data_IF_954199911339
#
_entry.id   IF_954199911339
#
_cell.length_a   1.000
_cell.length_b   1.000
_cell.length_c   1.000
_cell.angle_alpha   90.00
_cell.angle_beta   90.00
_cell.angle_gamma   90.00
#
_symmetry.space_group_name_H-M   'P 1'
#
loop_
_entity.id
_entity.type
_entity.pdbx_description
1 polymer ?
#
# COMPACT_ATOMS: atom_id res chain seq x y z
N UNK A 1 3.83 9.65 -5.22
CA UNK A 1 3.66 11.25 -6.14
C UNK A 1 3.38 11.51 -7.40
N UNK A 2 2.65 11.70 -7.89
CA UNK A 2 2.67 11.46 -9.50
C UNK A 2 3.26 12.99 -10.14
N UNK A 3 3.99 12.94 -10.66
CA UNK A 3 4.54 14.05 -11.58
C UNK A 3 3.45 14.64 -12.70
N UNK A 4 2.71 16.09 -12.49
CA UNK A 4 2.05 16.03 -13.39
C UNK A 4 2.13 17.85 -13.86
N UNK A 5 2.86 17.54 -14.93
CA UNK A 5 3.15 19.16 -15.63
C UNK A 5 3.26 18.60 -16.97
N UNK A 6 2.64 17.89 -17.49
CA UNK A 6 2.24 18.28 -19.01
C UNK A 6 1.51 18.82 -19.52
N UNK A 7 2.23 19.78 -20.66
CA UNK A 7 1.01 20.95 -21.05
C UNK A 7 0.24 20.53 -21.64
N UNK A 8 -0.69 19.07 -22.21
CA UNK A 8 -1.79 18.78 -22.52
C UNK A 8 -2.68 18.98 -21.20
N UNK A 9 -2.38 18.79 -20.35
CA UNK A 9 -2.65 19.09 -18.97
C UNK A 9 -3.88 20.36 -18.66
N UNK A 10 -3.34 21.66 -19.46
CA UNK A 10 -3.77 22.85 -20.51
C UNK A 10 -5.27 22.76 -21.09
N UNK A 11 -5.67 21.57 -21.82
CA UNK A 11 -6.48 21.17 -22.41
C UNK A 11 -7.66 21.17 -22.05
N UNK A 12 -7.44 20.85 -20.70
CA UNK A 12 -8.75 20.20 -19.92
C UNK A 12 -9.39 21.32 -18.78
N UNK A 13 -10.33 21.37 -18.70
CA UNK A 13 -10.46 22.21 -17.12
C UNK A 13 -10.13 21.57 -16.03
N UNK A 14 -9.76 22.64 -15.31
CA UNK A 14 -9.88 22.12 -13.75
C UNK A 14 -10.70 20.98 -12.93
N UNK A 15 -11.47 20.93 -13.50
CA UNK A 15 -12.11 19.82 -12.68
C UNK A 15 -12.33 18.10 -13.45
N UNK A 16 -12.09 18.54 -14.64
CA UNK A 16 -11.24 17.27 -15.57
C UNK A 16 -10.28 16.74 -15.06
N UNK A 17 -8.99 17.39 -14.78
CA UNK A 17 -7.94 17.22 -13.90
C UNK A 17 -8.05 16.70 -12.70
N UNK A 18 -8.87 17.11 -11.92
CA UNK A 18 -9.37 16.63 -10.59
C UNK A 18 -10.05 15.37 -10.42
N UNK A 19 -11.01 15.05 -11.44
CA UNK A 19 -11.13 13.15 -12.02
C UNK A 19 -9.96 12.85 -12.15
N UNK A 20 -9.48 12.86 -13.12
CA UNK A 20 -8.40 12.33 -13.34
C UNK A 20 -7.47 12.02 -12.23
N UNK A 21 -7.00 13.16 -11.48
CA UNK A 21 -5.73 13.00 -9.96
C UNK A 21 -6.47 12.09 -9.15
N UNK A 22 -7.78 12.32 -8.71
CA UNK A 22 -8.98 11.31 -7.74
C UNK A 22 -9.17 9.81 -8.51
N UNK A 23 -9.18 9.82 -9.41
CA UNK A 23 -9.15 8.17 -10.22
C UNK A 23 -7.62 7.67 -9.93
N UNK A 24 -6.38 8.26 -10.02
CA UNK A 24 -5.14 7.91 -9.73
C UNK A 24 -5.28 7.82 -8.39
N UNK A 25 -5.45 8.53 -7.83
CA UNK A 25 -5.52 8.72 -5.59
C UNK A 25 -5.56 7.82 -5.88
N UNK A 26 -7.36 7.41 -5.99
CA UNK A 26 -8.27 6.23 -5.41
C UNK A 26 -7.49 4.89 -6.04
N UNK A 27 -6.72 4.28 -7.24
CA UNK A 27 -5.86 3.13 -7.80
C UNK A 27 -4.77 3.12 -6.65
N UNK A 28 -4.04 4.07 -6.31
CA UNK A 28 -2.76 4.58 -5.35
C UNK A 28 -2.90 4.22 -4.13
N UNK A 29 -4.11 4.59 -3.59
CA UNK A 29 -4.46 4.77 -2.30
C UNK A 29 -5.09 3.36 -2.15
N UNK A 30 -6.26 2.56 -2.48
CA UNK A 30 -6.30 1.17 -2.73
C UNK A 30 -5.01 0.34 -2.14
N UNK A 31 -4.23 0.74 -3.48
CA UNK A 31 -3.00 -0.33 -2.92
C UNK A 31 -2.19 0.15 -2.12
N UNK A 32 -2.00 0.73 -0.99
CA UNK A 32 -1.73 0.78 0.11
C UNK A 32 -0.62 2.35 0.18
N UNK A 33 -0.41 2.95 -0.87
CA UNK A 33 0.75 3.87 -0.84
C UNK A 33 -0.31 5.06 -0.55
N UNK A 34 0.21 6.05 0.12
CA UNK A 34 -0.01 7.27 0.37
C UNK A 34 0.19 8.35 -1.15
N UNK A 35 -0.40 9.40 -1.54
CA UNK A 35 -0.60 9.65 -2.69
C UNK A 35 -0.69 11.55 -2.37
N UNK A 36 0.18 12.06 -3.58
CA UNK A 36 0.07 13.13 -4.08
C UNK A 36 0.24 13.72 -5.32
N UNK A 37 0.09 14.90 -5.87
CA UNK A 37 0.92 15.28 -6.94
C UNK A 37 1.87 16.15 -6.92
N UNK A 38 3.04 16.23 -7.70
CA UNK A 38 4.08 16.96 -7.81
C UNK A 38 3.98 17.82 -8.98
N UNK A 39 3.58 19.09 -9.23
CA UNK A 39 3.73 20.49 -10.17
C UNK A 39 4.14 21.75 -9.46
N UNK A 40 3.70 22.59 -10.91
CA UNK A 40 4.60 23.65 -10.71
C UNK A 40 3.42 24.97 -10.22
N UNK A 41 3.81 25.84 -9.29
CA UNK A 41 3.04 27.05 -8.61
C UNK A 41 2.41 27.64 -9.02
N UNK A 42 3.21 27.79 -10.60
CA UNK A 42 2.10 28.55 -11.24
C UNK A 42 0.89 27.78 -12.19
N UNK A 43 0.83 26.67 -11.82
CA UNK A 43 -0.55 26.04 -12.71
C UNK A 43 -1.60 26.11 -11.55
N UNK A 44 -1.35 25.79 -10.26
CA UNK A 44 -2.87 25.78 -9.06
C UNK A 44 -4.05 25.98 -9.37
N UNK A 45 -5.16 26.48 -8.94
CA UNK A 45 -6.68 26.33 -9.60
C UNK A 45 -6.83 26.51 -10.88
N UNK A 46 -6.01 27.23 -11.59
CA UNK A 46 -6.05 27.70 -13.18
C UNK A 46 -5.30 26.43 -14.02
N UNK A 47 -5.02 25.36 -13.50
CA UNK A 47 -5.17 23.81 -13.79
C UNK A 47 -5.10 23.11 -13.09
N UNK A 48 -4.68 22.61 -11.74
CA UNK A 48 -4.94 21.70 -11.27
C UNK A 48 -5.66 22.10 -9.62
N UNK A 49 -6.46 21.43 -9.20
CA UNK A 49 -7.29 21.92 -7.77
C UNK A 49 -6.03 21.60 -6.25
N UNK A 50 -5.41 22.95 -6.45
CA UNK A 50 -4.15 23.13 -4.97
C UNK A 50 -4.54 22.42 -4.19
N UNK A 51 -5.69 21.58 -3.80
CA UNK A 51 -5.48 20.62 -2.45
C UNK A 51 -5.03 19.38 -2.95
N UNK A 52 -4.82 19.28 -4.14
CA UNK A 52 -4.00 17.50 -4.51
C UNK A 52 -2.54 17.72 -4.48
N UNK A 53 -2.24 18.84 -5.18
CA UNK A 53 -0.33 19.18 -4.97
C UNK A 53 0.56 19.57 -3.89
N UNK A 54 0.46 18.18 -3.71
CA UNK A 54 1.57 18.13 -1.74
C UNK A 54 2.98 18.43 -2.54
N UNK A 55 3.82 18.11 -3.48
CA UNK A 55 4.86 18.25 -3.90
C UNK A 55 5.09 19.54 -4.81
N UNK A 56 5.78 20.77 -4.86
CA UNK A 56 5.06 22.48 -5.12
C UNK A 56 6.60 22.56 -5.91
N UNK A 57 6.54 22.99 -7.27
CA UNK A 57 7.66 23.07 -8.06
C UNK A 57 7.64 24.77 -8.00
N UNK A 58 8.61 25.50 -7.18
CA UNK A 58 8.75 27.16 -7.87
C UNK A 58 10.10 27.46 -7.20
N UNK A 59 10.80 28.10 -8.62
CA UNK A 59 12.37 28.70 -8.54
C UNK A 59 12.10 30.07 -8.45
N UNK A 60 12.20 30.33 -6.86
CA UNK A 60 12.87 32.16 -6.68
C UNK A 60 14.39 32.45 -7.01
N UNK A 61 14.53 33.45 -7.52
CA UNK A 61 15.57 33.89 -7.69
C UNK A 61 16.35 33.98 -6.06
N UNK A 62 15.48 34.35 -5.27
CA UNK A 62 16.03 34.89 -3.54
C UNK A 62 15.60 33.61 -2.32
N UNK A 63 16.26 32.94 -2.18
CA UNK A 63 15.48 32.09 -0.78
C UNK A 63 15.73 32.80 0.04
N UNK A 64 15.02 33.41 0.71
CA UNK A 64 15.00 34.11 2.12
C UNK A 64 13.80 33.79 2.81
N UNK A 65 13.13 32.33 2.69
CA UNK A 65 12.11 32.36 3.56
C UNK A 65 11.59 31.03 2.65
N UNK A 66 10.71 30.22 3.97
CA UNK A 66 9.95 28.85 3.45
C UNK A 66 8.73 29.43 2.62
N UNK A 67 8.52 28.66 1.38
CA UNK A 67 7.15 29.36 0.93
C UNK A 67 6.77 27.55 0.49
N UNK A 68 5.11 27.53 0.10
CA UNK A 68 4.35 26.47 0.65
C UNK A 68 4.58 25.53 1.42
N UNK A 69 4.59 26.35 2.65
CA UNK A 69 4.49 25.17 3.92
C UNK A 69 2.95 24.69 3.88
N UNK A 70 2.19 24.60 3.00
CA UNK A 70 0.94 23.97 3.11
C UNK A 70 1.32 22.67 2.79
N UNK A 71 2.28 22.44 1.48
CA UNK A 71 2.01 20.95 1.19
C UNK A 71 3.09 19.78 1.49
N UNK A 72 3.65 19.06 1.28
CA UNK A 72 4.60 18.69 2.05
C UNK A 72 5.93 18.37 1.73
N UNK A 73 6.46 19.14 0.54
CA UNK A 73 7.49 19.32 0.15
C UNK A 73 7.46 20.29 -1.11
N UNK A 74 8.59 21.57 -0.95
CA UNK A 74 9.03 22.20 -1.71
C UNK A 74 9.88 22.30 -2.70
N UNK A 75 10.03 22.05 -4.11
CA UNK A 75 11.23 22.31 -5.12
C UNK A 75 11.21 23.12 -5.20
N UNK A 76 12.64 24.05 -4.85
CA UNK A 76 13.09 25.50 -4.87
C UNK A 76 14.15 25.39 -6.00
N UNK A 77 14.95 24.57 -6.41
CA UNK A 77 15.86 24.88 -7.49
C UNK A 77 15.94 23.57 -8.47
N UNK A 78 16.40 23.63 -9.60
CA UNK A 78 16.82 22.72 -10.56
C UNK A 78 18.38 22.54 -11.41
N UNK A 79 18.82 23.16 -10.57
CA UNK A 79 20.32 23.37 -11.16
C UNK A 79 21.38 23.87 -10.41
N UNK A 80 20.78 22.87 -8.81
CA UNK A 80 22.22 22.77 -8.19
C UNK A 80 23.04 21.84 -8.17
N UNK A 81 24.22 22.80 -8.08
CA UNK A 81 25.53 21.81 -8.76
C UNK A 81 26.42 21.29 -7.24
N UNK A 82 27.01 20.09 -7.02
CA UNK A 82 27.65 19.67 -5.54
C UNK A 82 28.52 19.32 -6.19
N UNK A 83 29.81 19.31 -5.18
CA UNK A 83 31.12 19.31 -5.66
C UNK A 83 31.46 17.67 -5.80
N UNK A 84 32.18 17.72 -6.63
CA UNK A 84 32.33 16.37 -7.02
C UNK A 84 30.99 15.50 -7.55
N UNK A 85 30.27 16.18 -8.15
CA UNK A 85 28.72 15.69 -8.46
C UNK A 85 28.81 16.10 -9.86
N UNK A 86 28.34 14.98 -10.87
CA UNK A 86 28.50 15.16 -12.63
C UNK A 86 26.72 15.71 -12.48
N UNK A 87 26.73 17.44 -13.14
CA UNK A 87 25.52 17.33 -13.82
C UNK A 87 24.66 18.10 -12.53
N UNK A 88 23.30 18.83 -12.96
CA UNK A 88 22.95 19.64 -11.98
C UNK A 88 21.70 18.50 -11.49
N UNK A 89 20.77 19.24 -10.27
CA UNK A 89 20.41 18.29 -9.31
C UNK A 89 18.98 19.38 -9.16
N UNK A 90 17.57 18.51 -9.45
CA UNK A 90 16.81 19.17 -8.76
C UNK A 90 16.95 19.29 -6.93
N UNK A 91 16.55 20.21 -6.29
CA UNK A 91 16.68 20.75 -4.40
C UNK A 91 15.38 20.83 -4.33
N UNK A 92 15.09 19.92 -3.12
CA UNK A 92 13.58 20.08 -2.30
C UNK A 92 13.64 20.16 -0.74
N UNK A 93 12.96 20.92 -0.37
CA UNK A 93 12.56 20.73 0.79
C UNK A 93 11.64 20.18 1.67
N UNK A 94 11.53 19.17 2.57
CA UNK A 94 10.61 18.25 2.87
C UNK A 94 9.88 18.88 4.37
N UNK A 95 8.63 19.38 4.86
CA UNK A 95 8.21 19.58 5.50
C UNK A 95 7.89 18.43 6.88
N UNK A 96 7.36 17.60 6.05
CA UNK A 96 6.62 16.82 7.33
C UNK A 96 7.49 15.40 6.59
N UNK A 97 6.71 14.14 7.36
CA UNK A 97 7.69 12.53 6.74
C UNK A 97 6.89 11.97 5.69
N UNK A 98 6.20 12.70 4.65
CA UNK A 98 4.89 11.84 4.23
C UNK A 98 5.87 11.25 2.84
N UNK A 99 6.91 11.91 2.66
CA UNK A 99 7.88 11.02 1.63
C UNK A 99 8.79 9.74 2.12
N UNK A 100 9.01 10.20 3.47
CA UNK A 100 9.70 8.80 4.17
C UNK A 100 9.49 7.70 5.02
N UNK A 101 8.15 7.45 4.11
CA UNK A 101 7.60 6.46 5.00
C UNK A 101 7.49 6.62 6.41
N UNK A 102 7.52 7.86 7.34
CA UNK A 102 7.08 7.51 8.61
C UNK A 102 8.91 7.77 9.51
N UNK A 103 10.00 7.59 8.60
CA UNK A 103 11.20 8.14 9.28
C UNK A 103 11.05 9.68 9.69
N UNK A 104 12.12 9.99 10.72
CA UNK A 104 12.06 11.23 10.80
C UNK A 104 12.92 12.46 9.90
N UNK A 105 12.01 13.49 9.32
CA UNK A 105 12.67 14.23 7.84
C UNK A 105 13.76 14.83 8.74
N UNK A 106 14.23 14.94 9.71
CA UNK A 106 15.38 15.23 10.18
C UNK A 106 16.77 14.35 10.14
N UNK A 107 15.85 12.80 10.01
CA UNK A 107 17.33 11.71 10.49
C UNK A 107 17.93 12.62 8.99
N UNK A 108 19.24 12.91 10.16
CA UNK A 108 20.54 12.95 9.06
C UNK A 108 21.08 11.20 8.55
N UNK A 109 21.01 10.88 7.54
CA UNK A 109 21.83 9.70 6.82
C UNK A 109 23.02 10.24 6.88
N UNK A 110 23.81 9.94 7.76
CA UNK A 110 25.45 10.02 8.23
C UNK A 110 26.36 9.61 6.50
N UNK A 111 27.13 10.06 6.28
CA UNK A 111 28.02 10.16 4.89
C UNK A 111 28.66 8.64 5.22
N UNK A 112 28.62 8.10 6.40
CA UNK A 112 29.10 6.64 6.48
C UNK A 112 28.01 5.63 5.90
N UNK A 113 27.20 5.83 5.54
CA UNK A 113 25.73 4.90 5.55
C UNK A 113 25.50 4.94 4.24
N UNK A 114 26.03 5.83 3.51
CA UNK A 114 25.70 5.49 2.18
C UNK A 114 26.45 4.57 1.10
N UNK A 115 27.36 4.23 1.89
CA UNK A 115 28.49 3.14 1.14
C UNK A 115 28.45 1.90 0.98
N UNK A 116 27.28 1.31 1.64
CA UNK A 116 26.81 -0.23 1.84
C UNK A 116 25.36 -0.30 1.45
N UNK A 117 25.58 0.02 0.26
CA UNK A 117 24.03 -0.80 -0.38
C UNK A 117 24.35 -2.14 -1.30
N UNK A 118 24.90 -3.24 -0.04
CA UNK A 118 25.26 -4.24 -0.35
C UNK A 118 26.24 -4.97 0.86
N UNK A 119 25.38 -6.28 1.51
CA UNK A 119 25.42 -7.17 2.04
C UNK A 119 25.99 -6.60 3.71
N UNK A 120 24.60 -6.64 4.58
CA UNK A 120 25.11 -7.21 6.08
C UNK A 120 24.22 -7.45 6.73
N UNK A 121 24.26 -9.41 6.32
CA UNK A 121 24.20 -10.18 7.73
C UNK A 121 24.71 -9.73 8.35
N UNK A 122 23.71 -9.56 9.73
CA UNK A 122 24.42 -9.11 10.94
C UNK A 122 23.43 -8.64 11.92
N UNK A 123 22.81 -9.38 13.05
CA UNK A 123 22.06 -8.99 14.28
C UNK A 123 22.80 -7.91 15.18
N UNK A 124 21.92 -6.80 14.79
CA UNK A 124 22.51 -5.67 16.30
C UNK A 124 21.13 -5.19 16.72
N UNK A 125 21.04 -5.76 18.07
CA UNK A 125 19.50 -4.54 19.02
C UNK A 125 20.25 -3.53 19.25
N UNK A 126 19.39 -2.37 19.20
CA UNK A 126 19.44 -1.53 19.80
C UNK A 126 17.98 -0.97 20.27
N UNK A 127 17.70 -1.01 21.83
CA UNK A 127 16.29 -0.41 22.55
C UNK A 127 16.34 0.74 22.26
N UNK A 128 15.09 2.11 21.78
CA UNK A 128 14.71 3.06 22.46
C UNK A 128 13.13 3.37 22.79
N UNK A 129 12.94 3.63 23.91
CA UNK A 129 11.94 4.06 24.94
C UNK A 129 10.60 4.20 24.15
N UNK A 130 9.39 3.34 24.55
CA UNK A 130 8.25 3.61 23.69
C UNK A 130 7.67 4.96 24.97
N UNK A 131 7.03 5.57 24.00
CA UNK A 131 5.64 6.77 24.60
C UNK A 131 4.79 5.91 23.53
N UNK A 132 3.91 5.18 24.35
CA UNK A 132 2.76 4.79 23.84
C UNK A 132 1.81 5.14 23.43
N UNK A 133 1.50 5.82 21.76
CA UNK A 133 0.40 5.97 22.00
C UNK A 133 -0.44 4.45 21.04
N UNK A 134 -0.96 3.71 21.52
CA UNK A 134 -1.94 2.34 20.66
C UNK A 134 -2.59 2.67 19.66
N UNK A 135 -1.59 2.46 18.80
CA UNK A 135 -2.55 1.86 17.35
C UNK A 135 -1.49 0.45 17.31
N UNK A 136 -3.07 -0.84 17.81
CA UNK A 136 -2.96 -2.08 18.15
C UNK A 136 -1.93 -2.48 16.36
N UNK A 137 -1.07 -2.47 15.94
CA UNK A 137 -0.18 -3.64 15.44
C UNK A 137 -0.11 -4.66 15.39
N UNK A 138 -1.21 -5.94 15.15
CA UNK A 138 -1.07 -7.10 15.51
C UNK A 138 -0.28 -7.70 14.22
N UNK A 139 1.05 -7.58 14.92
CA UNK A 139 2.27 -8.69 13.92
C UNK A 139 1.70 -10.48 14.07
N UNK A 140 1.26 -10.45 12.88
CA UNK A 140 0.48 -11.99 12.57
C UNK A 140 1.24 -12.81 12.39
N UNK A 141 1.06 -13.74 12.95
CA UNK A 141 2.00 -15.40 12.37
C UNK A 141 1.90 -15.40 11.30
N UNK A 142 2.92 -15.75 10.32
CA UNK A 142 2.93 -16.23 8.87
C UNK A 142 1.83 -18.13 8.92
N UNK A 143 1.03 -18.06 8.36
CA UNK A 143 -0.29 -18.90 7.66
C UNK A 143 0.02 -19.34 6.60
N UNK A 144 -0.28 -20.64 6.54
CA UNK A 144 -0.76 -21.91 5.03
C UNK A 144 -1.60 -22.43 5.35
N UNK A 145 -2.82 -22.27 4.55
CA UNK A 145 -3.95 -23.32 4.32
C UNK A 145 -4.99 -23.79 2.95
N UNK A 146 -5.41 -24.90 2.88
CA UNK A 146 -5.98 -25.64 1.54
C UNK A 146 -6.92 -24.74 1.31
N UNK A 147 -7.54 -24.16 0.37
CA UNK A 147 -8.82 -23.78 0.14
C UNK A 147 -8.81 -23.50 -1.40
N UNK A 148 -10.28 -23.90 -1.78
CA UNK A 148 -10.54 -23.61 -3.19
C UNK A 148 -11.31 -22.46 -3.50
N UNK A 149 -11.11 -22.15 -4.57
CA UNK A 149 -11.74 -21.08 -5.31
C UNK A 149 -11.67 -20.40 -5.94
N UNK A 150 -12.39 -19.29 -6.90
CA UNK A 150 -12.30 -17.92 -7.76
C UNK A 150 -11.80 -16.80 -7.22
N UNK A 151 -10.81 -16.10 -7.85
CA UNK A 151 -10.44 -14.91 -7.72
C UNK A 151 -10.79 -13.91 -8.85
N UNK A 152 -11.62 -13.00 -8.71
CA UNK A 152 -11.55 -12.17 -10.25
C UNK A 152 -10.73 -10.46 -9.73
N UNK A 153 -10.05 -10.36 -10.49
CA UNK A 153 -9.07 -9.15 -9.74
C UNK A 153 -9.67 -8.14 -10.24
N UNK A 154 -9.91 -6.54 -9.30
CA UNK A 154 -10.51 -5.46 -10.00
C UNK A 154 -9.26 -4.54 -10.36
N UNK A 155 -7.83 -4.96 -10.23
CA UNK A 155 -6.53 -4.24 -11.05
C UNK A 155 -5.39 -5.55 -11.61
N UNK A 156 -4.55 -4.95 -12.14
CA UNK A 156 -3.86 -5.74 -12.98
C UNK A 156 -2.91 -6.22 -11.21
N UNK A 157 -2.79 -7.78 -11.67
CA UNK A 157 -1.89 -8.41 -10.55
C UNK A 157 -0.71 -9.35 -10.98
N UNK A 158 0.81 -8.98 -10.26
CA UNK A 158 1.49 -9.49 -10.84
C UNK A 158 1.43 -11.76 -10.39
N UNK A 159 1.71 -12.16 -11.70
CA UNK A 159 2.05 -13.35 -11.23
C UNK A 159 3.16 -14.36 -11.17
N UNK A 160 3.40 -14.51 -9.70
CA UNK A 160 4.88 -15.00 -9.22
C UNK A 160 5.19 -16.33 -8.99
N UNK A 161 6.50 -16.38 -8.74
CA UNK A 161 6.74 -17.65 -8.03
C UNK A 161 7.18 -18.35 -6.96
N UNK A 162 6.93 -17.63 -5.65
CA UNK A 162 7.04 -17.68 -4.76
C UNK A 162 5.95 -16.61 -3.89
N UNK A 163 4.91 -17.15 -2.95
CA UNK A 163 4.02 -15.91 -1.79
C UNK A 163 4.94 -14.91 -1.32
N UNK A 164 5.88 -14.32 -2.07
CA UNK A 164 6.53 -13.07 -1.83
C UNK A 164 6.50 -12.11 -2.56
N UNK A 165 6.54 -10.77 -2.30
CA UNK A 165 6.47 -9.57 -3.38
C UNK A 165 7.82 -9.37 -3.72
N UNK A 166 9.25 -10.16 -3.20
CA UNK A 166 10.33 -10.14 -3.99
C UNK A 166 10.87 -11.66 -4.97
N UNK A 167 10.16 -12.21 -5.38
CA UNK A 167 9.97 -13.34 -5.78
C UNK A 167 9.74 -12.80 -7.23
N UNK A 168 10.44 -13.95 -8.25
CA UNK A 168 10.51 -13.37 -9.75
C UNK A 168 9.22 -13.32 -10.72
N UNK A 169 8.83 -12.70 -11.42
CA UNK A 169 7.20 -12.25 -11.79
C UNK A 169 7.16 -13.20 -13.25
N UNK A 170 6.42 -13.83 -13.42
CA UNK A 170 6.46 -14.72 -14.53
C UNK A 170 5.02 -14.26 -15.11
N UNK A 171 4.27 -13.20 -15.00
CA UNK A 171 3.07 -12.63 -15.94
C UNK A 171 2.38 -11.85 -14.97
N UNK A 172 1.11 -11.49 -15.48
CA UNK A 172 -0.25 -10.76 -14.61
C UNK A 172 -1.65 -11.30 -15.34
N UNK A 173 -2.35 -10.62 -14.23
CA UNK A 173 -4.01 -10.63 -14.54
C UNK A 173 -4.03 -9.19 -14.89
N UNK A 174 -4.96 -8.90 -15.88
CA UNK A 174 -5.35 -7.48 -16.09
C UNK A 174 -6.87 -7.96 -15.24
N UNK A 175 -7.43 -6.51 -14.45
CA UNK A 175 -8.51 -5.80 -13.85
C UNK A 175 -9.58 -7.37 -14.84
N UNK A 176 -10.73 -7.48 -13.94
CA UNK A 176 -11.37 -8.53 -14.10
C UNK A 176 -11.37 -9.88 -14.59
N UNK A 177 -10.07 -10.35 -14.99
CA UNK A 177 -9.69 -11.91 -15.11
C UNK A 177 -9.97 -12.13 -13.77
N UNK A 178 -10.18 -14.00 -14.11
CA UNK A 178 -10.38 -14.37 -12.71
C UNK A 178 -9.55 -15.91 -12.98
N UNK A 179 -9.16 -15.81 -11.53
CA UNK A 179 -8.05 -17.47 -11.36
C UNK A 179 -8.53 -18.11 -10.62
N UNK A 180 -8.80 -19.57 -10.69
CA UNK A 180 -9.20 -20.23 -9.98
C UNK A 180 -7.69 -20.84 -9.17
N UNK A 181 -8.15 -21.11 -7.69
CA UNK A 181 -7.12 -21.29 -6.52
C UNK A 181 -6.97 -22.40 -5.54
N UNK A 182 -5.99 -23.08 -5.09
CA UNK A 182 -6.32 -24.21 -4.19
C UNK A 182 -5.97 -23.86 -2.90
N UNK A 183 -4.82 -22.82 -2.63
CA UNK A 183 -3.94 -22.67 -1.28
C UNK A 183 -4.11 -20.91 -0.95
N UNK A 184 -3.99 -20.67 0.21
CA UNK A 184 -3.82 -19.78 0.60
C UNK A 184 -2.61 -19.81 1.54
N UNK A 185 -1.58 -18.01 1.61
CA UNK A 185 -0.77 -18.13 2.24
C UNK A 185 -0.88 -17.02 2.91
N UNK A 186 -0.87 -16.80 4.20
CA UNK A 186 -0.43 -15.09 5.10
C UNK A 186 0.90 -14.98 5.14
N UNK A 187 1.61 -13.81 4.43
CA UNK A 187 3.23 -14.01 4.67
C UNK A 187 2.61 -12.50 5.10
N UNK A 188 3.99 -11.73 5.93
CA UNK A 188 3.32 -10.57 6.71
C UNK A 188 2.08 -10.29 6.90
N UNK A 189 1.90 -9.18 6.15
CA UNK A 189 0.67 -8.78 5.93
C UNK A 189 -0.04 -9.06 4.85
N UNK A 190 0.71 -9.94 3.72
CA UNK A 190 0.16 -10.09 2.21
C UNK A 190 -1.07 -11.50 2.50
N UNK A 191 -2.41 -11.45 1.56
CA UNK A 191 -2.56 -12.81 1.63
C UNK A 191 -2.86 -13.11 -0.08
N UNK A 192 -1.55 -14.68 0.00
CA UNK A 192 -1.65 -14.91 -1.65
C UNK A 192 -2.05 -15.93 -2.13
N UNK A 193 -2.95 -16.26 -3.28
CA UNK A 193 -3.50 -17.42 -3.65
C UNK A 193 -2.49 -18.09 -4.77
N UNK A 194 -2.45 -19.54 -4.36
CA UNK A 194 -1.73 -20.40 -5.21
C UNK A 194 -2.77 -21.38 -6.72
N UNK A 195 -2.44 -21.02 -7.41
CA UNK A 195 -2.87 -21.68 -8.42
C UNK A 195 -1.62 -23.10 -9.32
N UNK A 196 -2.00 -24.07 -10.14
CA UNK A 196 -1.42 -24.76 -10.91
C UNK A 196 -1.27 -24.35 -12.47
N UNK A 197 -0.50 -23.94 -12.79
CA UNK A 197 -0.47 -23.32 -14.04
C UNK A 197 -0.37 -24.54 -15.22
N UNK A 198 -0.78 -24.31 -16.37
CA UNK A 198 -0.90 -25.47 -17.63
C UNK A 198 0.90 -26.10 -17.75
N UNK A 199 1.74 -25.41 -17.20
CA UNK A 199 3.10 -26.26 -17.35
C UNK A 199 3.40 -27.30 -15.83
N UNK A 200 2.11 -27.16 -15.02
CA UNK A 200 2.52 -27.64 -14.20
C UNK A 200 3.13 -27.04 -12.63
N UNK A 201 3.41 -25.90 -13.17
CA UNK A 201 4.36 -24.98 -11.92
C UNK A 201 3.16 -24.29 -10.96
N UNK A 202 3.59 -24.24 -9.79
CA UNK A 202 2.59 -23.93 -9.11
C UNK A 202 3.05 -21.99 -9.28
N UNK A 203 1.85 -20.94 -9.14
CA UNK A 203 1.93 -19.69 -9.01
C UNK A 203 1.48 -19.09 -8.31
N UNK A 204 1.89 -17.74 -7.81
CA UNK A 204 1.34 -17.17 -6.78
C UNK A 204 0.69 -15.75 -7.06
N UNK A 205 -0.36 -15.55 -6.66
CA UNK A 205 -1.37 -14.05 -7.33
C UNK A 205 -1.45 -13.31 -5.46
N UNK A 206 -0.97 -12.09 -5.72
CA UNK A 206 -1.44 -11.50 -4.04
C UNK A 206 -2.60 -10.78 -4.05
N UNK A 207 -3.62 -11.01 -3.78
CA UNK A 207 -5.38 -10.87 -3.79
C UNK A 207 -5.46 -10.05 -2.52
N UNK A 208 -4.46 -9.61 -1.22
CA UNK A 208 -5.22 -8.19 -0.95
C UNK A 208 -4.03 -8.16 0.40
N UNK A 209 -4.26 -7.13 1.16
CA UNK A 209 -3.67 -7.50 2.52
C UNK A 209 -4.35 -8.10 3.64
N UNK A 210 -4.16 -8.42 4.38
CA UNK A 210 -4.66 -9.00 5.83
C UNK A 210 -5.64 -7.77 6.69
N UNK A 211 -6.92 -7.87 6.34
CA UNK A 211 -7.52 -6.72 7.36
C UNK A 211 -7.82 -5.41 6.70
N UNK A 212 -7.11 -4.99 5.57
CA UNK A 212 -6.87 -4.24 5.06
C UNK A 212 -7.31 -3.92 3.42
N UNK A 213 -7.28 -3.73 2.31
CA UNK A 213 -7.34 -3.25 0.82
C UNK A 213 -7.44 -5.04 0.04
N UNK A 214 -8.31 -5.06 -0.28
CA UNK A 214 -8.86 -6.64 -1.44
C UNK A 214 -8.78 -6.37 -2.80
N UNK A 215 -7.75 -7.20 -3.33
CA UNK A 215 -7.63 -6.54 -4.79
C UNK A 215 -7.95 -7.52 -5.76
N UNK A 216 -9.24 -7.53 -5.38
CA UNK A 216 -10.82 -8.48 -6.25
C UNK A 216 -11.05 -9.00 -5.22
N UNK A 217 -12.09 -9.67 -5.90
CA UNK A 217 -13.44 -10.56 -5.72
C UNK A 217 -13.06 -11.56 -5.39
N UNK A 218 -12.80 -12.28 -4.15
CA UNK A 218 -12.78 -14.15 -3.94
C UNK A 218 -14.15 -14.90 -3.58
N UNK A 219 -14.39 -15.46 -4.35
CA UNK A 219 -15.98 -16.55 -4.45
C UNK A 219 -15.00 -17.61 -3.84
N UNK A 220 -15.47 -18.09 -2.81
CA UNK A 220 -15.40 -19.56 -2.11
C UNK A 220 -16.29 -20.16 -2.84
N UNK A 221 -15.94 -21.26 -2.83
CA UNK A 221 -17.34 -22.65 -2.79
C UNK A 221 -17.44 -23.41 -1.90
N UNK A 222 -17.58 -22.00 -1.27
CA UNK A 222 -17.97 -23.37 0.38
C UNK A 222 -19.34 -22.43 1.35
N UNK A 223 -19.92 -23.53 1.82
CA UNK A 223 -20.53 -23.14 2.65
C UNK A 223 -20.22 -24.22 4.07
N UNK A 224 -19.07 -23.78 4.88
CA UNK A 224 -18.05 -23.78 5.39
C UNK A 224 -18.54 -23.26 7.16
N UNK A 225 -18.60 -24.17 8.39
CA UNK A 225 -19.23 -24.20 8.96
C UNK A 225 -17.91 -24.08 10.42
N UNK A 226 -17.98 -23.06 10.81
CA UNK A 226 -17.16 -22.89 12.52
C UNK A 226 -18.00 -23.06 13.35
N UNK A 227 -17.49 -23.73 14.41
CA UNK A 227 -18.64 -23.80 15.75
C UNK A 227 -17.28 -23.14 16.80
N UNK A 228 -17.92 -21.86 17.49
CA UNK A 228 -17.26 -20.82 18.25
C UNK A 228 -16.60 -22.10 19.81
N UNK A 229 -15.39 -21.74 19.69
CA UNK A 229 -15.26 -22.09 20.98
C UNK A 229 -14.79 -21.47 22.19
N UNK A 230 -14.81 -21.61 23.40
CA UNK A 230 -14.36 -21.07 24.39
C UNK A 230 -12.97 -20.59 24.53
N UNK A 231 -13.39 -19.18 24.89
CA UNK A 231 -11.82 -18.25 24.07
C UNK A 231 -11.46 -17.70 22.97
N UNK A 232 -12.89 -18.00 22.14
CA UNK A 232 -12.40 -17.46 20.69
C UNK A 232 -13.27 -15.77 20.80
N UNK A 233 -13.06 -15.31 19.68
CA UNK A 233 -13.31 -13.58 19.48
C UNK A 233 -13.61 -13.85 17.92
N UNK A 234 -14.65 -13.06 17.47
CA UNK A 234 -14.63 -13.29 15.95
C UNK A 234 -13.51 -12.79 15.08
N UNK A 235 -12.47 -12.02 15.73
CA UNK A 235 -11.23 -11.48 14.96
C UNK A 235 -10.25 -13.13 14.65
N UNK A 236 -9.93 -13.72 16.17
CA UNK A 236 -8.94 -14.36 15.92
C UNK A 236 -10.24 -15.74 15.45
N UNK A 237 -11.35 -16.34 14.97
CA UNK A 237 -11.60 -16.99 14.36
C UNK A 237 -11.87 -16.58 12.65
N UNK A 238 -11.76 -15.26 12.47
CA UNK A 238 -11.96 -14.39 10.61
C UNK A 238 -10.54 -14.56 10.70
N UNK A 239 -9.65 -14.65 11.60
CA UNK A 239 -7.95 -14.92 11.54
C UNK A 239 -7.76 -16.58 10.88
N UNK A 240 -8.20 -17.30 11.60
CA UNK A 240 -7.58 -18.68 11.72
C UNK A 240 -8.72 -19.07 10.20
N UNK A 241 -9.79 -18.50 9.75
CA UNK A 241 -10.70 -19.19 8.59
C UNK A 241 -10.28 -18.43 7.36
N UNK A 242 -9.37 -17.02 7.54
CA UNK A 242 -8.24 -16.28 6.40
C UNK A 242 -10.00 -15.70 5.66
N UNK A 243 -10.76 -14.64 6.30
CA UNK A 243 -11.74 -14.14 5.89
C UNK A 243 -12.00 -12.48 6.72
N UNK A 244 -12.64 -11.96 7.03
CA UNK A 244 -12.79 -10.39 7.40
C UNK A 244 -13.49 -10.64 8.28
N UNK A 245 -13.44 -10.15 9.61
CA UNK A 245 -15.02 -9.67 10.68
C UNK A 245 -15.84 -9.23 10.05
N UNK A 246 -15.76 -8.28 9.22
CA UNK A 246 -16.65 -8.03 8.16
C UNK A 246 -17.82 -9.27 7.48
N UNK A 247 -16.60 -9.36 6.69
CA UNK A 247 -17.29 -10.74 6.13
C UNK A 247 -17.99 -11.58 6.89
N UNK A 248 -17.55 -12.93 8.10
CA UNK A 248 -17.74 -13.21 9.05
C UNK A 248 -19.57 -12.86 9.81
N UNK A 249 -19.65 -11.28 10.11
CA UNK A 249 -20.75 -10.47 10.81
C UNK A 249 -21.91 -10.26 9.44
N UNK A 250 -21.46 -10.19 8.27
CA UNK A 250 -22.71 -9.41 7.00
C UNK A 250 -23.20 -11.06 6.74
N UNK A 251 -22.24 -12.08 6.70
CA UNK A 251 -22.32 -13.50 6.05
C UNK A 251 -23.44 -14.26 7.19
N UNK A 252 -23.31 -13.55 8.47
CA UNK A 252 -24.00 -14.26 9.93
C UNK A 252 -25.13 -13.36 10.41
N UNK A 253 -25.41 -12.30 9.91
CA UNK A 253 -26.09 -11.16 10.56
C UNK A 253 -25.57 -10.84 11.97
N UNK A 254 -24.78 -10.81 12.06
CA UNK A 254 -24.37 -10.49 13.76
C UNK A 254 -24.39 -9.08 14.16
N UNK A 255 -24.89 -8.56 15.07
CA UNK A 255 -25.75 -6.73 14.68
C UNK A 255 -24.35 -6.60 16.13
N UNK A 256 -23.27 -7.75 16.96
CA UNK A 256 -22.71 -7.15 17.74
C UNK A 256 -21.07 -7.83 17.22
N UNK A 257 -20.18 -7.07 16.62
CA UNK A 257 -19.12 -7.97 16.48
C UNK A 257 -18.64 -8.34 17.89
N UNK A 258 -18.26 -7.94 18.40
CA UNK A 258 -17.61 -8.64 20.18
C UNK A 258 -18.74 -9.08 21.14
N UNK A 259 -19.67 -9.87 20.35
CA UNK A 259 -20.33 -10.63 21.36
C UNK A 259 -20.52 -11.88 19.81
N UNK A 260 -20.20 -13.09 20.66
CA UNK A 260 -20.30 -14.51 20.26
C UNK A 260 -20.44 -15.61 20.95
N UNK A 261 -20.97 -16.66 20.77
CA UNK A 261 -21.29 -17.72 22.32
C UNK A 261 -20.82 -19.06 21.67
N UNK A 262 -19.93 -19.18 22.59
CA UNK A 262 -19.43 -20.92 22.71
C UNK A 262 -20.45 -21.79 22.21
N UNK A 263 -20.26 -22.51 20.92
CA UNK A 263 -21.28 -23.18 20.34
C UNK A 263 -22.08 -23.10 19.73
N UNK A 264 -22.16 -21.51 18.89
CA UNK A 264 -22.40 -20.81 18.08
C UNK A 264 -21.96 -20.96 16.85
N UNK A 265 -22.30 -22.05 15.62
CA UNK A 265 -21.99 -22.15 14.25
C UNK A 265 -22.05 -21.09 13.41
N UNK A 266 -20.87 -20.20 13.29
CA UNK A 266 -20.51 -19.30 12.06
C UNK A 266 -20.23 -20.34 10.46
N UNK A 267 -21.11 -19.33 9.73
CA UNK A 267 -20.98 -19.72 8.26
C UNK A 267 -19.75 -18.92 7.56
N UNK A 268 -18.69 -19.39 6.82
CA UNK A 268 -17.49 -18.92 6.46
C UNK A 268 -17.11 -19.17 5.07
#
# INVERSE_FOLDING_TARGET
>A
CADIESSQQRGLSTGENDLCISAMQQIVESAGYRFTVYSMSSWGDSVLPWKDIGWIASYPFNLNRDLFTHGHAWQFRSDQYFNGSYGKFDVSQLYDNFFTGGQNKNAVISNGDTHNVGKNTGKQQNQMNTTKNNANVNTTSDEDYAQNGAFTTNTTLNIRTAPSIDSSIVGSYAPNETLTYDHVYIKGQYVWLRYMSYSGSYHYVCAGIMGGAEYGTRTVNNNHYYTVHSGDTLSSIANRLGVSVSYLVAKNGISNANLIYTGETLKY
#
